data_IF_480802183503
#
_entry.id   IF_480802183503
#
_cell.length_a   1.000
_cell.length_b   1.000
_cell.length_c   1.000
_cell.angle_alpha   90.00
_cell.angle_beta   90.00
_cell.angle_gamma   90.00
#
_symmetry.space_group_name_H-M   'P 1'
#
loop_
_entity.id
_entity.type
_entity.pdbx_description
1 polymer ?
2 non-polymer ?
3 non-polymer ?
4 water ?
#
# COMPACT_ATOMS: atom_id res chain seq x y z
N UNK A 1 -14.85 1.30 21.98
CA UNK A 1 -15.36 -0.03 21.71
C UNK A 1 -14.70 -0.68 20.50
N UNK A 2 -13.94 0.09 19.73
CA UNK A 2 -13.29 -0.41 18.53
C UNK A 2 -12.16 -1.39 18.83
N UNK A 3 -12.17 -2.53 18.15
CA UNK A 3 -11.05 -3.50 18.29
C UNK A 3 -9.97 -3.09 17.25
N UNK A 4 -8.81 -2.71 17.73
CA UNK A 4 -7.69 -2.27 16.91
C UNK A 4 -6.57 -3.27 16.82
N UNK A 5 -6.81 -4.53 17.22
CA UNK A 5 -5.81 -5.57 17.11
C UNK A 5 -5.71 -6.01 15.63
N UNK A 6 -4.48 -6.09 15.16
CA UNK A 6 -4.20 -6.37 13.74
C UNK A 6 -4.84 -7.69 13.35
N UNK A 7 -4.87 -8.60 14.32
CA UNK A 7 -5.47 -9.91 14.05
C UNK A 7 -6.96 -9.82 13.83
N UNK A 8 -7.57 -8.69 14.20
CA UNK A 8 -8.99 -8.49 14.11
C UNK A 8 -9.44 -7.88 12.80
N UNK A 9 -8.50 -7.37 12.02
CA UNK A 9 -8.84 -6.66 10.79
C UNK A 9 -9.30 -7.63 9.68
N UNK A 10 -10.38 -7.24 9.03
CA UNK A 10 -10.90 -8.00 7.90
C UNK A 10 -10.16 -7.61 6.62
N UNK A 11 -9.97 -8.60 5.77
CA UNK A 11 -9.26 -8.44 4.51
C UNK A 11 -10.14 -8.93 3.35
N UNK A 12 -9.74 -8.65 2.12
CA UNK A 12 -10.58 -8.96 0.96
C UNK A 12 -10.78 -10.48 0.84
N UNK A 13 -12.06 -10.86 0.82
CA UNK A 13 -12.46 -12.28 0.65
C UNK A 13 -12.12 -12.73 -0.79
N UNK A 14 -11.62 -13.94 -0.92
CA UNK A 14 -11.28 -14.51 -2.21
C UNK A 14 -10.53 -13.54 -3.11
N UNK A 15 -9.49 -12.89 -2.57
CA UNK A 15 -8.72 -11.95 -3.36
C UNK A 15 -8.19 -12.58 -4.64
N UNK A 16 -8.37 -11.89 -5.74
CA UNK A 16 -7.99 -12.35 -7.09
C UNK A 16 -6.83 -11.55 -7.66
N UNK A 17 -5.63 -12.18 -7.64
CA UNK A 17 -4.43 -11.54 -8.12
C UNK A 17 -4.52 -11.03 -9.52
N UNK A 18 -5.12 -11.83 -10.44
CA UNK A 18 -5.16 -11.33 -11.83
C UNK A 18 -6.02 -10.09 -11.99
N UNK A 19 -7.17 -10.03 -11.37
CA UNK A 19 -8.09 -8.93 -11.43
C UNK A 19 -7.45 -7.66 -10.81
N UNK A 20 -6.51 -7.87 -9.89
CA UNK A 20 -5.85 -6.71 -9.24
C UNK A 20 -4.72 -6.18 -10.05
N UNK A 21 -4.29 -6.93 -11.10
CA UNK A 21 -3.17 -6.52 -11.90
C UNK A 21 -3.42 -5.22 -12.64
N UNK A 22 -2.31 -4.59 -13.05
CA UNK A 22 -2.28 -3.38 -13.76
C UNK A 22 -1.79 -2.20 -12.89
N UNK A 23 -2.09 -1.04 -13.37
CA UNK A 23 -1.70 0.25 -12.85
C UNK A 23 -2.61 0.75 -11.76
N UNK A 24 -1.98 1.16 -10.63
CA UNK A 24 -2.75 1.76 -9.54
C UNK A 24 -1.98 3.07 -9.14
N UNK A 25 -2.71 4.11 -9.01
CA UNK A 25 -2.21 5.45 -8.58
C UNK A 25 -2.52 5.62 -7.09
N UNK A 26 -1.44 5.91 -6.33
CA UNK A 26 -1.72 6.08 -4.87
C UNK A 26 -2.35 7.47 -4.72
N UNK A 27 -3.46 7.52 -4.03
CA UNK A 27 -4.24 8.74 -3.83
C UNK A 27 -4.01 9.32 -2.43
N UNK A 28 -3.75 8.45 -1.47
CA UNK A 28 -3.57 8.92 -0.08
C UNK A 28 -2.74 7.84 0.63
N UNK A 29 -2.11 8.28 1.72
CA UNK A 29 -1.30 7.32 2.46
C UNK A 29 -1.26 7.74 3.96
N UNK A 30 -1.08 6.74 4.76
CA UNK A 30 -0.80 6.81 6.20
C UNK A 30 0.68 6.43 6.35
N UNK A 31 1.51 7.34 6.83
CA UNK A 31 2.94 7.13 6.91
C UNK A 31 3.35 6.26 8.05
N UNK A 32 4.41 5.46 7.83
CA UNK A 32 4.96 4.74 9.02
C UNK A 32 6.07 5.64 9.60
N UNK A 33 6.82 5.08 10.53
CA UNK A 33 8.00 5.82 11.03
C UNK A 33 9.12 5.72 10.02
N UNK A 34 9.96 6.75 9.94
CA UNK A 34 11.14 6.65 9.13
C UNK A 34 11.01 7.06 7.70
N UNK A 35 12.01 6.71 6.90
CA UNK A 35 12.11 7.01 5.50
C UNK A 35 11.03 6.27 4.69
N UNK A 36 10.38 7.00 3.80
CA UNK A 36 9.29 6.38 3.02
C UNK A 36 9.05 7.16 1.72
N UNK A 37 8.25 6.53 0.86
CA UNK A 37 7.83 7.22 -0.38
C UNK A 37 6.94 8.41 0.01
N UNK A 38 7.17 9.54 -0.63
CA UNK A 38 6.46 10.75 -0.33
C UNK A 38 5.28 11.02 -1.23
N UNK A 39 5.53 11.14 -2.55
CA UNK A 39 4.42 11.43 -3.45
C UNK A 39 4.78 10.98 -4.88
N UNK A 40 3.89 11.26 -5.81
CA UNK A 40 4.03 10.82 -7.21
C UNK A 40 4.16 9.29 -7.26
N UNK A 41 3.35 8.62 -6.44
CA UNK A 41 3.43 7.19 -6.25
C UNK A 41 2.45 6.42 -7.15
N UNK A 42 3.06 5.61 -8.00
CA UNK A 42 2.37 4.78 -8.99
C UNK A 42 2.97 3.37 -8.96
N UNK A 43 2.07 2.38 -8.84
CA UNK A 43 2.56 0.99 -8.74
C UNK A 43 1.91 0.19 -9.92
N UNK A 44 2.68 -0.77 -10.41
CA UNK A 44 2.06 -1.61 -11.51
C UNK A 44 2.23 -3.06 -11.03
N UNK A 45 1.11 -3.73 -10.86
CA UNK A 45 1.15 -5.11 -10.37
C UNK A 45 1.05 -6.09 -11.52
N UNK A 46 1.73 -7.21 -11.39
CA UNK A 46 1.58 -8.23 -12.47
C UNK A 46 1.63 -9.62 -11.85
N UNK A 47 1.07 -10.57 -12.60
CA UNK A 47 1.02 -11.96 -12.16
C UNK A 47 1.58 -12.85 -13.31
N UNK A 48 2.57 -13.62 -12.98
CA UNK A 48 3.22 -14.52 -13.95
C UNK A 48 2.42 -15.79 -14.17
N UNK A 49 2.96 -16.66 -15.03
CA UNK A 49 2.31 -17.90 -15.38
C UNK A 49 1.97 -18.79 -14.20
N UNK A 50 2.87 -18.82 -13.23
CA UNK A 50 2.77 -19.60 -12.04
C UNK A 50 1.97 -18.95 -10.93
N UNK A 51 1.40 -17.78 -11.24
CA UNK A 51 0.53 -17.11 -10.29
C UNK A 51 1.31 -16.28 -9.29
N UNK A 52 2.60 -16.09 -9.53
CA UNK A 52 3.42 -15.29 -8.60
C UNK A 52 3.22 -13.82 -8.88
N UNK A 53 2.80 -13.08 -7.84
CA UNK A 53 2.52 -11.64 -8.04
C UNK A 53 3.77 -10.82 -7.70
N UNK A 54 4.01 -9.79 -8.49
CA UNK A 54 5.10 -8.87 -8.29
C UNK A 54 4.61 -7.48 -8.62
N UNK A 55 5.41 -6.50 -8.23
CA UNK A 55 5.02 -5.13 -8.57
C UNK A 55 6.26 -4.27 -8.77
N UNK A 56 6.08 -3.22 -9.52
CA UNK A 56 7.03 -2.12 -9.59
C UNK A 56 6.31 -0.89 -9.00
N UNK A 57 7.08 0.02 -8.44
CA UNK A 57 6.42 1.24 -7.91
C UNK A 57 7.48 2.36 -8.08
N UNK A 58 6.99 3.52 -8.43
CA UNK A 58 7.92 4.69 -8.55
C UNK A 58 7.37 5.72 -7.56
N UNK A 59 8.25 6.55 -7.05
CA UNK A 59 7.71 7.63 -6.16
C UNK A 59 8.88 8.54 -5.79
N UNK A 60 8.56 9.72 -5.31
CA UNK A 60 9.66 10.61 -4.85
C UNK A 60 9.97 10.27 -3.40
N UNK A 61 11.25 10.18 -3.08
CA UNK A 61 11.70 9.96 -1.70
C UNK A 61 12.67 11.07 -1.32
N UNK A 62 12.54 11.59 -0.10
CA UNK A 62 13.54 12.58 0.32
C UNK A 62 14.55 11.91 1.23
N UNK A 63 15.81 11.90 0.81
CA UNK A 63 16.84 11.19 1.57
C UNK A 63 17.17 11.92 2.88
N UNK A 64 17.85 11.22 3.76
CA UNK A 64 18.30 11.68 5.06
C UNK A 64 19.21 12.92 4.88
N UNK A 65 19.68 13.10 3.68
CA UNK A 65 20.51 14.15 3.17
C UNK A 65 19.68 15.37 2.76
N UNK A 66 18.39 15.12 2.52
CA UNK A 66 17.52 16.20 2.02
C UNK A 66 17.55 16.14 0.46
N UNK A 67 18.25 15.14 0.00
CA UNK A 67 18.45 14.78 -1.42
C UNK A 67 17.12 14.17 -1.93
N UNK A 68 16.49 14.83 -2.87
CA UNK A 68 15.24 14.34 -3.46
C UNK A 68 15.54 13.39 -4.62
N UNK A 69 14.94 12.20 -4.59
CA UNK A 69 15.18 11.24 -5.66
C UNK A 69 13.88 10.54 -6.07
N UNK A 70 13.87 10.06 -7.29
CA UNK A 70 12.76 9.26 -7.82
C UNK A 70 13.14 7.79 -7.67
N UNK A 71 12.54 7.13 -6.69
CA UNK A 71 12.89 5.76 -6.40
C UNK A 71 12.12 4.82 -7.37
N UNK A 72 12.87 3.88 -7.90
CA UNK A 72 12.32 2.80 -8.71
C UNK A 72 12.42 1.51 -7.91
N UNK A 73 11.26 1.07 -7.45
CA UNK A 73 11.15 -0.04 -6.57
C UNK A 73 10.56 -1.29 -7.24
N UNK A 74 10.93 -2.42 -6.70
CA UNK A 74 10.48 -3.72 -7.06
C UNK A 74 10.06 -4.50 -5.83
N UNK A 75 8.94 -5.22 -5.98
CA UNK A 75 8.53 -6.08 -4.90
C UNK A 75 8.02 -7.42 -5.42
N UNK A 76 8.26 -8.45 -4.66
CA UNK A 76 7.76 -9.79 -4.97
C UNK A 76 6.94 -10.27 -3.80
N UNK A 77 5.82 -10.90 -4.08
CA UNK A 77 4.89 -11.27 -3.03
C UNK A 77 4.80 -12.79 -2.86
N UNK A 78 4.87 -13.22 -1.61
CA UNK A 78 4.66 -14.61 -1.27
C UNK A 78 3.27 -14.82 -0.70
N UNK A 79 2.52 -15.74 -1.30
CA UNK A 79 1.20 -16.12 -0.88
C UNK A 79 1.22 -16.76 0.52
N UNK A 80 0.13 -16.62 1.23
CA UNK A 80 -0.08 -17.21 2.52
C UNK A 80 -1.42 -17.97 2.51
N UNK A 81 -1.82 -18.50 3.65
CA UNK A 81 -3.07 -19.21 3.82
C UNK A 81 -4.28 -18.36 3.63
N UNK A 82 -4.06 -17.03 3.63
CA UNK A 82 -5.19 -16.11 3.36
C UNK A 82 -4.83 -15.38 2.04
N UNK A 83 -5.64 -15.55 1.03
CA UNK A 83 -5.46 -15.02 -0.28
C UNK A 83 -5.17 -13.51 -0.33
N UNK A 84 -5.59 -12.78 0.70
CA UNK A 84 -5.41 -11.34 0.73
C UNK A 84 -4.23 -10.91 1.59
N UNK A 85 -3.50 -11.84 2.15
CA UNK A 85 -2.34 -11.55 2.98
C UNK A 85 -1.08 -12.11 2.36
N UNK A 86 -0.12 -11.21 2.06
CA UNK A 86 1.13 -11.59 1.48
C UNK A 86 2.34 -11.16 2.31
N UNK A 87 3.48 -11.73 1.98
CA UNK A 87 4.76 -11.29 2.46
C UNK A 87 5.47 -10.64 1.26
N UNK A 88 5.83 -9.41 1.42
CA UNK A 88 6.39 -8.61 0.38
C UNK A 88 7.86 -8.32 0.56
N UNK A 89 8.67 -8.88 -0.33
CA UNK A 89 10.08 -8.57 -0.37
C UNK A 89 10.31 -7.46 -1.37
N UNK A 90 11.05 -6.42 -0.94
CA UNK A 90 11.21 -5.28 -1.83
C UNK A 90 12.65 -4.80 -1.85
N UNK A 91 13.02 -4.16 -2.94
CA UNK A 91 14.33 -3.59 -3.15
C UNK A 91 14.26 -2.50 -4.19
N UNK A 92 15.30 -1.68 -4.28
CA UNK A 92 15.39 -0.62 -5.21
C UNK A 92 16.31 -0.97 -6.40
N UNK A 93 16.12 -0.25 -7.47
CA UNK A 93 16.95 -0.44 -8.69
C UNK A 93 18.35 0.12 -8.39
N UNK A 94 18.33 1.21 -7.66
CA UNK A 94 19.45 1.89 -7.04
C UNK A 94 19.85 1.18 -5.74
N UNK A 95 21.11 0.86 -5.61
CA UNK A 95 21.66 0.15 -4.48
C UNK A 95 21.41 0.87 -3.16
N UNK A 96 21.34 2.20 -3.21
CA UNK A 96 21.20 2.93 -1.95
C UNK A 96 19.79 2.98 -1.45
N UNK A 97 18.84 2.47 -2.25
CA UNK A 97 17.46 2.51 -1.77
C UNK A 97 17.18 1.44 -0.76
N UNK A 98 16.20 1.70 0.12
CA UNK A 98 15.88 0.73 1.14
C UNK A 98 15.42 -0.60 0.54
N UNK A 99 15.77 -1.66 1.23
CA UNK A 99 15.36 -3.03 0.97
C UNK A 99 14.69 -3.59 2.23
N UNK A 100 13.69 -4.46 2.07
CA UNK A 100 13.04 -5.01 3.23
C UNK A 100 12.04 -6.10 2.92
N UNK A 101 11.31 -6.49 3.96
CA UNK A 101 10.29 -7.52 3.88
C UNK A 101 9.12 -7.07 4.76
N UNK A 102 7.99 -6.76 4.16
CA UNK A 102 6.85 -6.26 4.94
C UNK A 102 5.65 -7.19 4.69
N UNK A 103 4.77 -7.27 5.63
CA UNK A 103 3.44 -7.82 5.48
C UNK A 103 2.73 -6.88 4.45
N UNK A 104 1.95 -7.47 3.55
CA UNK A 104 1.22 -6.70 2.55
C UNK A 104 -0.21 -7.22 2.52
N UNK A 105 -1.12 -6.50 3.14
CA UNK A 105 -2.50 -6.96 3.20
C UNK A 105 -3.41 -6.12 2.32
N UNK A 106 -4.29 -6.79 1.58
CA UNK A 106 -5.32 -6.09 0.82
C UNK A 106 -6.59 -6.10 1.64
N UNK A 107 -6.85 -4.97 2.31
CA UNK A 107 -7.98 -4.85 3.22
C UNK A 107 -9.30 -4.87 2.45
N UNK A 108 -9.35 -4.14 1.35
CA UNK A 108 -10.55 -4.09 0.52
C UNK A 108 -10.16 -3.60 -0.88
N UNK A 109 -10.93 -4.04 -1.87
CA UNK A 109 -10.78 -3.55 -3.23
C UNK A 109 -12.05 -4.01 -4.02
N UNK A 110 -12.35 -3.23 -5.03
CA UNK A 110 -13.41 -3.69 -5.96
C UNK A 110 -12.74 -4.03 -7.30
N UNK A 111 -11.44 -3.96 -7.35
CA UNK A 111 -10.57 -4.20 -8.45
C UNK A 111 -10.65 -3.20 -9.57
N UNK A 112 -11.83 -2.60 -9.74
CA UNK A 112 -12.08 -1.69 -10.84
C UNK A 112 -11.93 -0.23 -10.50
N UNK A 113 -12.00 0.13 -9.22
CA UNK A 113 -11.94 1.52 -8.83
C UNK A 113 -10.97 1.82 -7.69
N UNK A 114 -11.05 1.08 -6.62
CA UNK A 114 -10.19 1.42 -5.45
C UNK A 114 -9.59 0.17 -4.83
N UNK A 115 -8.56 0.44 -4.00
CA UNK A 115 -7.98 -0.57 -3.18
C UNK A 115 -7.44 0.09 -1.88
N UNK A 116 -7.58 -0.62 -0.81
CA UNK A 116 -7.02 -0.17 0.50
C UNK A 116 -5.99 -1.20 0.92
N UNK A 117 -4.75 -0.77 1.10
CA UNK A 117 -3.68 -1.71 1.47
C UNK A 117 -3.23 -1.38 2.91
N UNK A 118 -2.67 -2.33 3.59
CA UNK A 118 -2.22 -2.13 4.98
C UNK A 118 -0.99 -3.00 5.25
N UNK A 119 -0.15 -2.50 6.15
CA UNK A 119 1.01 -3.18 6.62
C UNK A 119 1.32 -2.74 8.06
N UNK A 120 1.40 -3.71 8.95
CA UNK A 120 1.89 -3.43 10.29
C UNK A 120 3.30 -3.95 10.45
N UNK A 121 4.26 -3.05 10.68
CA UNK A 121 5.63 -3.35 10.79
C UNK A 121 6.07 -3.76 12.22
N UNK A 122 5.35 -3.21 13.17
CA UNK A 122 5.67 -3.45 14.60
C UNK A 122 4.42 -3.49 15.40
N UNK A 123 4.22 -4.63 16.15
CA UNK A 123 3.03 -4.69 16.98
C UNK A 123 3.34 -4.37 18.45
N UNK A 124 2.34 -3.84 19.12
CA UNK A 124 2.42 -3.67 20.58
C UNK A 124 2.12 -5.04 21.21
N UNK A 125 2.43 -5.17 22.50
CA UNK A 125 2.19 -6.43 23.18
C UNK A 125 0.70 -6.78 23.18
N UNK A 126 -0.15 -5.77 23.14
CA UNK A 126 -1.59 -5.97 23.17
C UNK A 126 -2.17 -6.34 21.82
N UNK A 127 -1.33 -6.58 20.82
CA UNK A 127 -1.82 -6.96 19.50
C UNK A 127 -2.15 -5.82 18.57
N UNK A 128 -2.20 -4.60 19.05
CA UNK A 128 -2.44 -3.42 18.21
C UNK A 128 -1.16 -3.06 17.48
N UNK A 129 -1.24 -2.24 16.44
CA UNK A 129 -0.04 -1.93 15.66
C UNK A 129 0.70 -0.69 16.13
N UNK A 130 2.00 -0.81 16.39
CA UNK A 130 2.78 0.35 16.83
C UNK A 130 3.35 1.16 15.68
N UNK A 131 3.62 0.53 14.55
CA UNK A 131 4.16 1.24 13.37
C UNK A 131 3.51 0.63 12.09
N UNK A 132 2.67 1.38 11.46
CA UNK A 132 1.91 0.89 10.28
C UNK A 132 2.03 1.89 9.14
N UNK A 133 1.74 1.39 7.93
CA UNK A 133 1.53 2.17 6.78
C UNK A 133 0.31 1.62 6.01
N UNK A 134 -0.29 2.52 5.25
CA UNK A 134 -1.49 2.21 4.48
C UNK A 134 -1.58 3.09 3.28
N UNK A 135 -1.86 2.46 2.10
CA UNK A 135 -2.07 3.23 0.90
C UNK A 135 -3.55 3.06 0.46
N UNK A 136 -4.05 4.14 -0.10
CA UNK A 136 -5.36 4.07 -0.78
C UNK A 136 -5.01 4.26 -2.27
N UNK A 137 -5.39 3.30 -3.11
CA UNK A 137 -5.09 3.35 -4.51
C UNK A 137 -6.41 3.55 -5.34
N UNK A 138 -6.21 4.17 -6.47
CA UNK A 138 -7.30 4.33 -7.45
C UNK A 138 -6.82 3.83 -8.81
N UNK A 139 -7.78 3.32 -9.59
CA UNK A 139 -7.46 3.00 -10.99
C UNK A 139 -7.41 4.27 -11.84
N UNK A 140 -8.26 5.23 -11.48
CA UNK A 140 -8.35 6.49 -12.26
C UNK A 140 -7.55 7.58 -11.56
N UNK A 141 -6.57 8.11 -12.23
CA UNK A 141 -5.67 9.13 -11.73
C UNK A 141 -6.38 10.36 -11.23
N UNK A 142 -7.64 10.54 -11.64
CA UNK A 142 -8.41 11.69 -11.17
C UNK A 142 -9.03 11.46 -9.81
N UNK A 143 -9.01 10.21 -9.34
CA UNK A 143 -9.55 9.88 -8.05
C UNK A 143 -10.93 9.32 -8.08
N UNK A 144 -11.60 9.27 -6.91
CA UNK A 144 -12.85 8.66 -6.78
C UNK A 144 -14.08 9.46 -6.57
N UNK A 145 -15.23 8.81 -6.89
CA UNK A 145 -16.51 9.51 -6.69
C UNK A 145 -16.76 9.63 -5.18
N UNK A 146 -17.66 10.51 -4.79
CA UNK A 146 -17.98 10.65 -3.36
C UNK A 146 -18.48 9.38 -2.75
N UNK A 147 -19.15 8.54 -3.57
CA UNK A 147 -19.65 7.29 -3.03
C UNK A 147 -18.55 6.33 -2.66
N UNK A 148 -17.50 6.31 -3.50
CA UNK A 148 -16.35 5.44 -3.23
C UNK A 148 -15.53 6.02 -2.07
N UNK A 149 -15.49 7.32 -1.96
CA UNK A 149 -14.86 8.10 -0.88
C UNK A 149 -15.41 7.61 0.46
N UNK A 150 -16.74 7.41 0.45
CA UNK A 150 -17.38 6.95 1.67
C UNK A 150 -16.91 5.57 2.09
N UNK A 151 -16.69 4.70 1.10
CA UNK A 151 -16.31 3.33 1.37
C UNK A 151 -14.87 3.28 1.93
N UNK A 152 -14.02 4.09 1.32
CA UNK A 152 -12.63 4.23 1.72
C UNK A 152 -12.52 4.77 3.14
N UNK A 153 -13.30 5.82 3.42
CA UNK A 153 -13.33 6.39 4.76
C UNK A 153 -13.70 5.38 5.80
N UNK A 154 -14.69 4.51 5.48
CA UNK A 154 -15.06 3.51 6.45
C UNK A 154 -13.93 2.53 6.71
N UNK A 155 -13.23 2.15 5.61
CA UNK A 155 -12.14 1.19 5.82
C UNK A 155 -11.05 1.88 6.67
N UNK A 156 -10.83 3.16 6.41
CA UNK A 156 -9.81 3.85 7.24
C UNK A 156 -10.16 3.80 8.70
N UNK A 157 -11.44 4.00 9.03
CA UNK A 157 -11.89 3.94 10.42
C UNK A 157 -11.71 2.55 11.00
N UNK A 158 -11.98 1.51 10.17
CA UNK A 158 -11.86 0.15 10.62
C UNK A 158 -10.46 -0.30 10.94
N UNK A 159 -9.47 0.36 10.37
CA UNK A 159 -8.07 0.04 10.62
C UNK A 159 -7.54 0.89 11.79
N UNK A 160 -8.41 1.76 12.34
CA UNK A 160 -8.01 2.61 13.43
C UNK A 160 -7.05 3.70 13.00
N UNK A 161 -7.26 4.14 11.76
CA UNK A 161 -6.46 5.10 11.06
C UNK A 161 -7.15 6.33 10.55
N UNK A 162 -8.36 6.59 11.02
CA UNK A 162 -9.13 7.75 10.65
C UNK A 162 -8.40 9.06 10.86
N UNK A 163 -8.39 9.90 9.84
CA UNK A 163 -7.75 11.19 9.91
C UNK A 163 -6.26 11.17 9.91
N UNK A 164 -5.63 10.01 9.70
CA UNK A 164 -4.19 9.90 9.67
C UNK A 164 -3.62 9.83 8.28
N UNK A 165 -4.52 9.85 7.29
CA UNK A 165 -4.00 9.82 5.91
C UNK A 165 -3.83 11.21 5.34
N UNK A 166 -2.93 11.35 4.39
CA UNK A 166 -2.83 12.61 3.67
C UNK A 166 -2.84 12.29 2.17
N UNK A 167 -3.25 13.25 1.38
CA UNK A 167 -3.31 13.16 -0.06
C UNK A 167 -1.95 13.05 -0.70
N UNK A 168 -1.89 12.20 -1.74
CA UNK A 168 -0.61 12.07 -2.46
C UNK A 168 -0.78 12.79 -3.79
N UNK A 169 0.11 13.71 -4.12
CA UNK A 169 -0.09 14.39 -5.40
C UNK A 169 0.82 13.78 -6.48
N UNK A 170 0.42 14.05 -7.70
CA UNK A 170 1.09 13.65 -8.93
C UNK A 170 1.33 14.91 -9.78
N UNK A 171 2.58 15.27 -9.93
CA UNK A 171 2.95 16.49 -10.66
C UNK A 171 4.19 16.31 -11.51
N UNK A 172 4.37 15.13 -12.08
CA UNK A 172 5.37 14.74 -12.99
C UNK A 172 6.79 14.79 -12.56
N UNK A 173 7.03 14.86 -11.24
CA UNK A 173 8.42 14.88 -10.77
C UNK A 173 9.17 13.65 -11.22
N UNK A 174 8.49 12.50 -11.28
CA UNK A 174 9.12 11.26 -11.65
C UNK A 174 8.83 10.75 -13.02
N UNK A 175 8.67 11.66 -13.97
CA UNK A 175 8.44 11.32 -15.37
C UNK A 175 9.59 11.87 -16.24
X LIG B 1 -10.78 10.12 -14.89
X LIG C 1 4.08 -0.66 -2.30
X LIG C 1 3.18 -1.35 -3.35
X LIG C 1 4.02 -1.91 -4.49
X LIG C 1 5.44 -2.43 -4.57
X LIG C 1 6.09 -1.89 -3.30
X LIG C 1 5.55 -1.08 -2.33
X LIG C 1 6.37 -0.52 -1.26
X LIG C 1 7.42 0.30 -1.45
X LIG C 1 8.16 0.86 -0.33
X LIG C 1 9.33 1.52 -0.58
X LIG C 1 10.22 2.23 0.36
X LIG C 1 11.12 3.02 -0.28
X LIG C 1 12.13 3.97 0.17
X LIG C 1 13.33 4.34 -0.37
X LIG C 1 14.30 5.01 0.51
X LIG C 1 15.53 4.42 0.47
X LIG C 1 3.38 -1.13 -1.01
X LIG C 1 3.82 0.84 -2.50
X LIG C 1 7.61 -1.99 -3.43
X LIG C 1 7.84 0.33 1.07
X LIG C 1 12.08 3.76 1.68
#
# INVERSE_FOLDING_TARGET
ERDCRVSSFRVKENFDKARFSGTWYAMAKKDPEGLFLQDNIVAEFSVDENGHMSATAKGRVRLLNNWDVCADMVGTFTDTEDPAKFKMKYWGVASFLQKGNDDHWIIDTDYDTYAVQYSCRLQNLDGTCADSYSFVFARDPHGFSPEVQKIVRQRQEELCLARQYRIITHNGYCDGKSERNIL
CD CD
RTL C1 C2 C3 C4 C5 C6 C7 C8 C9 C10 C11 C12 C13 C14 C15 O1 C16 C17 C18 C19 C20
#
